data_IF_545666285151
#
_entry.id   IF_545666285151
#
_cell.length_a   1.000
_cell.length_b   1.000
_cell.length_c   1.000
_cell.angle_alpha   90.00
_cell.angle_beta   90.00
_cell.angle_gamma   90.00
#
_symmetry.space_group_name_H-M   'P 1'
#
loop_
_entity.id
_entity.type
_entity.pdbx_description
1 polymer ?
#
# COMPACT_ATOMS: atom_id res chain seq x y z
N UNK A 1 4.42 -11.29 2.71
CA UNK A 1 5.08 -10.57 1.09
C UNK A 1 5.30 -9.37 0.97
N UNK A 2 6.00 -8.76 0.53
CA UNK A 2 6.27 -7.30 0.36
C UNK A 2 5.28 -7.68 -1.40
N UNK A 3 4.01 -6.51 -1.51
CA UNK A 3 3.62 -6.12 -2.70
C UNK A 3 5.09 -5.33 -3.62
N UNK A 4 5.28 -5.72 -4.86
CA UNK A 4 6.46 -5.03 -5.47
C UNK A 4 5.43 -3.96 -6.28
N UNK A 5 5.81 -2.73 -7.02
CA UNK A 5 5.67 -2.23 -7.78
C UNK A 5 6.77 -2.09 -9.13
N UNK A 6 6.62 -2.30 -10.17
CA UNK A 6 7.89 -2.53 -11.18
C UNK A 6 8.36 -1.23 -11.75
N UNK A 7 9.15 -0.87 -11.54
CA UNK A 7 9.73 0.17 -12.57
C UNK A 7 9.67 -0.21 -14.22
N UNK A 8 9.24 0.53 -14.53
CA UNK A 8 9.22 0.65 -16.31
C UNK A 8 10.03 1.73 -17.05
N UNK A 9 11.21 1.42 -16.58
CA UNK A 9 12.34 2.27 -17.64
C UNK A 9 12.05 2.77 -19.16
N UNK A 10 11.37 1.60 -19.82
CA UNK A 10 11.46 2.14 -21.28
C UNK A 10 10.62 3.19 -21.33
N UNK A 11 9.66 3.68 -20.26
CA UNK A 11 8.92 5.02 -20.65
C UNK A 11 9.61 6.10 -20.95
N UNK A 12 11.49 6.02 -20.57
CA UNK A 12 11.88 7.37 -20.91
C UNK A 12 12.34 6.87 -22.20
N UNK A 13 12.73 7.95 -22.65
CA UNK A 13 13.34 9.27 -22.76
C UNK A 13 12.23 10.31 -22.12
N UNK A 14 11.60 11.22 -21.65
CA UNK A 14 11.30 12.75 -21.77
C UNK A 14 11.01 13.50 -22.91
N UNK A 15 10.21 14.05 -23.29
CA UNK A 15 10.57 15.02 -24.50
C UNK A 15 11.26 15.89 -24.39
N UNK A 16 11.11 16.99 -23.65
CA UNK A 16 11.97 18.28 -22.96
C UNK A 16 12.21 18.02 -21.44
N UNK A 17 13.68 19.46 -22.03
CA UNK A 17 14.15 19.65 -20.00
C UNK A 17 12.89 20.20 -18.99
N UNK A 18 11.80 20.94 -19.50
CA UNK A 18 11.01 21.39 -19.12
C UNK A 18 9.93 20.61 -17.81
N UNK A 19 9.99 19.28 -18.94
CA UNK A 19 8.99 18.14 -18.42
C UNK A 19 9.81 17.16 -17.07
N UNK A 20 11.04 17.33 -16.81
CA UNK A 20 11.77 16.95 -16.06
C UNK A 20 11.39 17.03 -14.75
N UNK A 21 10.92 17.96 -13.73
CA UNK A 21 10.96 18.69 -12.99
C UNK A 21 9.33 17.96 -12.53
N UNK A 22 7.92 18.23 -13.57
CA UNK A 22 6.93 17.67 -13.05
C UNK A 22 6.82 16.42 -13.59
N UNK A 23 7.23 15.34 -13.84
CA UNK A 23 7.24 14.23 -14.56
C UNK A 23 7.65 13.50 -12.74
N UNK A 24 8.98 13.87 -12.75
CA UNK A 24 9.88 13.64 -11.12
C UNK A 24 8.78 13.82 -10.22
N UNK A 25 8.43 14.76 -9.90
CA UNK A 25 7.60 15.08 -8.57
C UNK A 25 6.34 14.11 -8.52
N UNK A 26 5.47 14.37 -9.64
CA UNK A 26 4.34 12.79 -10.11
C UNK A 26 5.17 11.43 -9.49
N UNK A 27 5.41 11.60 -10.71
CA UNK A 27 6.64 9.54 -10.20
C UNK A 27 6.91 9.56 -9.03
N UNK A 28 7.74 10.30 -7.89
CA UNK A 28 7.37 10.16 -6.21
C UNK A 28 6.73 10.68 -5.62
N UNK A 29 5.44 11.28 -6.20
CA UNK A 29 3.94 11.34 -5.30
C UNK A 29 3.45 9.86 -5.62
N UNK A 30 3.54 9.29 -6.80
CA UNK A 30 2.52 7.82 -6.84
C UNK A 30 3.26 6.40 -6.24
N UNK A 31 4.56 6.96 -6.07
CA UNK A 31 5.43 5.90 -5.58
C UNK A 31 4.92 5.76 -4.22
N UNK A 32 4.87 7.38 -3.33
CA UNK A 32 4.62 7.11 -2.16
C UNK A 32 2.87 7.18 -1.62
N UNK A 33 2.38 7.19 -2.83
CA UNK A 33 0.61 6.69 -2.78
C UNK A 33 0.86 5.33 -2.54
N UNK A 34 1.35 4.42 -3.86
CA UNK A 34 1.04 3.49 -3.77
C UNK A 34 1.84 2.48 -2.64
N UNK A 35 2.69 2.99 -2.22
CA UNK A 35 3.39 2.71 -0.50
C UNK A 35 2.66 2.52 0.18
N UNK A 36 1.85 3.73 0.56
CA UNK A 36 0.88 3.69 1.41
C UNK A 36 -0.52 2.72 1.14
N UNK A 37 -0.14 2.29 -0.11
CA UNK A 37 -1.41 1.24 -0.21
C UNK A 37 -0.80 -0.22 0.48
N UNK A 38 0.53 -0.33 0.37
CA UNK A 38 1.07 -1.51 0.70
C UNK A 38 2.00 -2.25 -0.24
N UNK A 39 2.74 -1.49 -1.16
CA UNK A 39 3.56 -1.61 -2.37
C UNK A 39 4.91 -1.34 -2.23
N UNK A 40 5.66 -2.24 -1.22
CA UNK A 40 6.87 -1.46 -0.06
C UNK A 40 7.89 -1.41 -0.59
N UNK A 41 8.29 -1.73 -1.96
CA UNK A 41 9.26 -2.31 -2.68
C UNK A 41 9.21 -1.93 -4.48
N UNK A 42 10.27 -1.13 -4.73
CA UNK A 42 10.06 -1.15 -6.03
C UNK A 42 11.27 -1.79 -7.10
N UNK A 43 10.89 -3.05 -7.85
CA UNK A 43 11.62 -3.74 -8.55
C UNK A 43 11.94 -2.55 -9.67
N UNK A 44 13.53 -2.82 -9.74
CA UNK A 44 14.56 -2.11 -10.87
C UNK A 44 15.26 -3.14 -11.89
N UNK A 45 15.71 -2.91 -12.97
CA UNK A 45 16.37 -3.60 -13.94
C UNK A 45 17.52 -3.46 -13.58
N UNK A 46 18.81 -4.72 -14.02
CA UNK A 46 19.67 -4.67 -13.63
C UNK A 46 20.54 -3.95 -14.09
N UNK A 47 19.88 -2.91 -15.54
CA UNK A 47 20.55 -2.18 -16.25
C UNK A 47 20.55 -0.31 -15.08
N UNK A 48 20.06 -0.49 -14.64
CA UNK A 48 19.16 0.92 -13.87
C UNK A 48 20.21 0.80 -12.81
N UNK A 49 20.90 1.82 -12.13
CA UNK A 49 21.68 1.68 -10.65
C UNK A 49 20.02 1.52 -9.51
N UNK A 50 20.41 0.61 -8.21
CA UNK A 50 19.98 0.89 -7.38
C UNK A 50 19.54 2.29 -6.63
N UNK A 51 20.66 3.22 -6.82
CA UNK A 51 20.42 5.12 -6.32
C UNK A 51 19.62 5.45 -7.35
N UNK A 52 19.23 5.16 -8.28
CA UNK A 52 18.71 6.08 -9.47
C UNK A 52 19.48 7.01 -10.22
N UNK A 53 20.55 7.35 -9.65
CA UNK A 53 21.44 8.33 -10.06
C UNK A 53 21.78 8.50 -11.39
N UNK A 54 21.80 7.43 -12.12
CA UNK A 54 22.50 7.30 -13.39
C UNK A 54 21.26 6.94 -14.17
N UNK A 55 19.94 6.99 -13.89
CA UNK A 55 18.45 6.93 -14.89
C UNK A 55 19.16 8.55 -15.78
N UNK A 56 18.76 8.06 -17.07
CA UNK A 56 19.15 8.61 -17.99
C UNK A 56 17.02 9.24 -18.11
N UNK A 57 16.99 10.67 -18.07
CA UNK A 57 15.29 11.19 -17.95
C UNK A 57 15.07 11.52 -19.22
N UNK A 58 16.27 12.64 -19.89
CA UNK A 58 16.55 12.96 -21.76
C UNK A 58 18.02 13.28 -21.88
N UNK A 59 17.90 12.72 -23.15
CA UNK A 59 18.88 13.05 -23.74
C UNK A 59 20.35 13.97 -22.65
N UNK A 60 21.10 13.18 -21.93
CA UNK A 60 22.05 13.66 -21.69
C UNK A 60 21.98 14.23 -20.34
N UNK A 61 20.65 14.30 -19.73
CA UNK A 61 20.16 14.46 -18.27
C UNK A 61 20.13 13.83 -17.80
N UNK A 62 20.30 13.09 -16.37
CA UNK A 62 19.95 12.31 -15.49
C UNK A 62 19.40 12.43 -14.45
N UNK A 63 18.99 11.35 -13.67
CA UNK A 63 18.54 11.85 -12.42
C UNK A 63 19.40 13.08 -11.07
N UNK A 64 20.55 12.22 -11.12
CA UNK A 64 21.41 13.08 -10.40
C UNK A 64 21.38 14.80 -10.41
N UNK A 65 21.23 15.04 -11.79
CA UNK A 65 21.12 16.42 -12.11
C UNK A 65 20.13 16.65 -11.99
N UNK A 66 18.66 16.24 -11.97
CA UNK A 66 17.63 17.21 -11.44
C UNK A 66 17.89 16.93 -9.69
N UNK A 67 18.19 15.59 -8.73
CA UNK A 67 18.11 15.93 -7.91
C UNK A 67 19.38 17.07 -6.75
N UNK A 68 20.50 17.33 -7.84
CA UNK A 68 21.57 18.03 -7.25
C UNK A 68 20.94 19.80 -7.25
N UNK A 69 19.70 19.62 -8.53
CA UNK A 69 19.19 21.03 -8.37
C UNK A 69 17.95 21.52 -7.22
N UNK A 70 17.29 20.25 -7.21
CA UNK A 70 16.49 20.35 -6.50
C UNK A 70 16.01 20.10 -4.47
N UNK A 71 17.58 19.42 -4.69
CA UNK A 71 17.69 19.26 -2.89
C UNK A 71 17.17 20.20 -2.12
N UNK A 72 17.52 21.51 -2.32
CA UNK A 72 17.76 22.69 -1.25
C UNK A 72 16.30 22.94 -1.50
N UNK A 73 15.45 22.58 -1.91
CA UNK A 73 13.79 23.15 -2.26
C UNK A 73 13.38 22.55 -1.16
N UNK A 74 12.76 22.79 0.27
CA UNK A 74 12.04 21.92 0.87
C UNK A 74 11.04 21.23 0.97
N UNK A 75 9.95 21.64 0.05
CA UNK A 75 8.76 20.79 -0.40
C UNK A 75 9.37 19.70 -1.12
N UNK A 76 10.56 19.69 -1.80
CA UNK A 76 10.99 18.46 -3.10
C UNK A 76 12.17 17.73 -1.87
N UNK A 77 12.31 17.96 -1.38
CA UNK A 77 13.64 17.16 -0.37
C UNK A 77 13.06 16.39 0.88
N UNK A 78 11.63 16.89 1.06
CA UNK A 78 11.02 16.23 2.05
C UNK A 78 10.42 15.08 1.46
N UNK A 79 9.96 14.96 0.00
CA UNK A 79 9.48 14.05 -1.20
C UNK A 79 10.52 13.37 -1.25
N UNK A 80 11.65 13.58 -1.32
CA UNK A 80 12.52 12.97 -1.84
C UNK A 80 12.92 12.19 -0.59
N UNK A 81 13.37 12.48 0.78
CA UNK A 81 13.53 11.33 1.57
C UNK A 81 12.46 10.63 2.00
N UNK A 82 11.20 11.14 1.52
CA UNK A 82 10.30 10.25 1.85
C UNK A 82 10.37 8.63 0.75
N UNK A 83 10.33 9.17 -0.35
CA UNK A 83 10.67 8.16 -1.75
C UNK A 83 11.69 7.47 -1.48
N UNK A 84 13.19 7.77 -0.87
CA UNK A 84 14.23 6.83 -0.68
C UNK A 84 14.07 6.08 0.69
N UNK A 85 13.10 6.18 1.41
CA UNK A 85 12.75 5.23 2.18
C UNK A 85 11.93 3.85 1.79
N UNK A 86 11.59 3.77 0.88
CA UNK A 86 10.77 2.83 -0.32
C UNK A 86 11.99 1.81 -0.63
N UNK A 87 12.09 0.74 -0.44
CA UNK A 87 13.13 -0.34 -0.85
C UNK A 87 13.03 -0.28 -2.50
N UNK A 88 14.21 -0.52 -2.75
CA UNK A 88 14.33 -0.94 -3.98
C UNK A 88 15.14 -1.75 -4.50
N UNK A 89 14.71 -2.81 -5.20
CA UNK A 89 14.88 -4.69 -5.54
C UNK A 89 15.43 -4.18 -6.88
N UNK A 90 16.69 -5.01 -7.09
CA UNK A 90 17.05 -5.53 -8.48
C UNK A 90 17.99 -6.71 -8.12
N UNK A 91 17.96 -8.05 -9.16
CA UNK A 91 17.38 -7.72 -10.22
C UNK A 91 15.50 -7.85 -10.26
N UNK A 92 15.19 -7.68 -11.30
CA UNK A 92 13.64 -7.80 -11.54
C UNK A 92 13.27 -9.30 -10.59
N UNK A 93 14.21 -10.15 -11.18
CA UNK A 93 13.45 -11.59 -11.27
C UNK A 93 15.06 -12.55 -9.52
N UNK A 94 14.28 -12.55 -8.79
CA UNK A 94 15.13 -13.57 -7.85
C UNK A 94 15.35 -15.15 -7.94
N UNK A 95 16.14 -15.88 -7.85
CA UNK A 95 16.64 -17.05 -8.36
C UNK A 95 15.41 -18.17 -7.85
N UNK A 96 14.43 -18.07 -7.23
CA UNK A 96 13.19 -18.44 -6.66
C UNK A 96 12.48 -18.34 -8.28
N UNK A 97 12.27 -17.40 -8.79
CA UNK A 97 11.45 -17.03 -9.73
C UNK A 97 12.12 -17.94 -10.93
N UNK A 98 13.11 -17.94 -11.37
CA UNK A 98 13.64 -19.22 -12.18
C UNK A 98 13.42 -20.30 -11.79
N UNK A 99 13.47 -20.94 -10.61
CA UNK A 99 12.91 -22.47 -10.26
C UNK A 99 11.48 -22.44 -10.17
N UNK A 100 10.82 -21.04 -10.37
CA UNK A 100 9.54 -21.62 -10.77
C UNK A 100 9.02 -21.40 -12.02
N UNK A 101 10.38 -21.36 -12.96
CA UNK A 101 10.19 -21.61 -14.83
C UNK A 101 9.81 -19.87 -15.19
N UNK A 102 10.34 -18.64 -14.16
CA UNK A 102 9.67 -17.49 -15.55
C UNK A 102 10.56 -17.57 -16.67
N UNK A 103 11.48 -18.57 -16.83
CA UNK A 103 12.27 -18.60 -18.28
C UNK A 103 11.53 -19.54 -19.57
N UNK A 104 10.62 -19.60 -18.86
CA UNK A 104 9.51 -20.53 -20.13
C UNK A 104 8.12 -19.14 -20.04
N UNK A 105 8.45 -18.08 -19.69
CA UNK A 105 7.20 -16.88 -19.62
C UNK A 105 7.88 -15.81 -20.42
N UNK A 106 7.19 -15.18 -21.37
CA UNK A 106 7.45 -13.96 -22.03
C UNK A 106 6.67 -13.38 -22.23
N UNK A 107 6.32 -11.38 -22.08
CA UNK A 107 5.38 -10.89 -22.61
C UNK A 107 6.08 -9.72 -23.01
N UNK A 108 5.61 -9.51 -24.51
CA UNK A 108 5.52 -8.34 -25.09
C UNK A 108 4.72 -7.20 -25.54
N UNK A 109 4.86 -6.21 -25.74
CA UNK A 109 3.60 -4.96 -26.69
C UNK A 109 3.57 -5.74 -28.35
N UNK A 110 1.92 -5.91 -28.31
CA UNK A 110 1.16 -6.08 -29.61
C UNK A 110 2.07 -5.37 -30.91
N UNK A 111 2.41 -5.77 -31.62
CA UNK A 111 2.64 -5.51 -33.19
C UNK A 111 4.36 -5.24 -32.83
N UNK A 112 4.96 -5.25 -31.59
CA UNK A 112 7.09 -5.08 -31.51
C UNK A 112 7.15 -6.35 -31.29
N UNK A 113 8.16 -6.98 -31.65
CA UNK A 113 10.02 -7.87 -31.14
C UNK A 113 10.61 -6.95 -29.97
N UNK A 114 10.24 -5.78 -29.13
CA UNK A 114 10.98 -5.63 -28.64
C UNK A 114 10.47 -6.15 -27.16
N UNK A 115 11.61 -6.61 -26.41
CA UNK A 115 11.50 -7.01 -25.06
C UNK A 115 11.68 -5.94 -24.22
N UNK A 116 10.64 -5.83 -23.51
CA UNK A 116 10.36 -5.20 -22.44
C UNK A 116 10.50 -5.98 -21.10
N UNK A 117 11.97 -6.14 -20.52
CA UNK A 117 12.01 -6.92 -18.96
C UNK A 117 11.00 -6.25 -18.27
N UNK A 118 10.42 -4.69 -17.99
CA UNK A 118 9.69 -4.55 -17.30
C UNK A 118 7.76 -5.24 -16.99
N UNK A 119 7.39 -5.52 -18.43
CA UNK A 119 6.21 -6.13 -18.57
C UNK A 119 6.17 -7.08 -18.27
N UNK A 120 6.94 -8.33 -18.22
CA UNK A 120 7.68 -9.64 -17.83
C UNK A 120 7.10 -9.74 -16.47
N UNK A 121 8.05 -8.99 -15.91
CA UNK A 121 8.18 -8.66 -14.25
C UNK A 121 6.56 -8.57 -13.95
N UNK A 122 6.02 -7.46 -14.30
CA UNK A 122 4.69 -6.87 -13.83
C UNK A 122 3.62 -7.94 -14.05
N UNK A 123 3.78 -8.59 -15.17
CA UNK A 123 2.86 -10.06 -15.40
C UNK A 123 3.40 -10.90 -14.31
N UNK A 124 4.45 -11.42 -14.09
CA UNK A 124 5.10 -12.69 -13.39
C UNK A 124 4.82 -12.07 -12.11
N UNK A 125 5.13 -11.36 -11.34
CA UNK A 125 4.48 -10.88 -10.00
C UNK A 125 2.81 -10.05 -9.76
N UNK A 126 2.28 -9.97 -10.85
CA UNK A 126 1.06 -9.20 -11.03
C UNK A 126 1.22 -8.01 -10.31
N UNK A 127 1.95 -7.52 -10.55
CA UNK A 127 2.61 -5.95 -9.93
C UNK A 127 2.22 -4.68 -10.99
N UNK A 128 1.71 -3.99 -10.56
CA UNK A 128 1.50 -2.84 -11.54
C UNK A 128 2.80 -2.15 -12.01
N UNK A 129 2.96 -1.78 -13.12
CA UNK A 129 4.02 -1.16 -13.98
C UNK A 129 3.82 0.64 -13.12
N UNK A 130 5.15 1.02 -12.94
CA UNK A 130 5.52 3.00 -12.82
C UNK A 130 5.89 3.07 -13.61
N UNK A 131 5.29 4.05 -14.37
CA UNK A 131 6.17 4.70 -15.78
C UNK A 131 5.80 6.28 -15.88
N UNK A 132 6.89 6.91 -16.88
CA UNK A 132 6.76 8.33 -17.03
C UNK A 132 5.54 8.08 -18.15
N UNK A 133 4.80 9.02 -18.30
CA UNK A 133 3.72 9.61 -19.64
C UNK A 133 4.36 10.36 -20.68
N UNK A 134 5.09 9.13 -20.76
CA UNK A 134 5.76 10.16 -22.21
C UNK A 134 5.31 9.72 -23.34
N UNK A 135 4.51 9.00 -23.75
CA UNK A 135 4.06 8.68 -25.12
C UNK A 135 3.44 7.09 -25.18
N UNK A 136 2.08 6.67 -25.70
CA UNK A 136 1.62 5.40 -25.87
C UNK A 136 2.94 4.16 -26.35
N UNK A 137 2.52 3.25 -25.31
CA UNK A 137 1.64 2.86 -24.24
C UNK A 137 1.21 3.76 -23.22
N UNK A 138 2.52 3.87 -23.01
CA UNK A 138 2.73 4.30 -21.31
C UNK A 138 1.90 5.53 -20.80
N UNK A 139 1.40 6.25 -21.53
CA UNK A 139 0.23 7.28 -20.94
C UNK A 139 -1.22 6.86 -20.83
N UNK A 140 -1.16 5.14 -20.81
CA UNK A 140 -2.37 4.34 -21.06
C UNK A 140 -2.64 3.39 -19.72
N UNK A 141 -3.58 2.91 -19.00
CA UNK A 141 -3.74 1.90 -18.73
C UNK A 141 -5.06 1.56 -18.15
N UNK A 142 -5.26 0.27 -18.81
CA UNK A 142 -4.13 -1.02 -18.65
C UNK A 142 -3.54 -1.21 -20.18
N UNK A 143 -2.46 -1.73 -20.06
CA UNK A 143 -1.84 -1.52 -21.08
C UNK A 143 -1.75 -3.04 -21.53
N UNK A 144 -2.57 -3.46 -22.82
CA UNK A 144 -2.57 -4.53 -23.40
C UNK A 144 -1.10 -5.16 -23.65
N UNK A 145 -0.75 -6.50 -23.56
CA UNK A 145 0.02 -7.34 -23.91
C UNK A 145 0.18 -8.76 -24.35
N UNK A 146 1.29 -9.22 -25.38
CA UNK A 146 1.04 -10.74 -25.70
C UNK A 146 1.98 -11.47 -24.33
N UNK A 147 1.34 -12.45 -24.25
CA UNK A 147 1.47 -13.69 -23.68
C UNK A 147 2.22 -14.71 -23.89
N UNK A 148 3.74 -15.18 -24.15
CA UNK A 148 3.77 -16.47 -24.64
C UNK A 148 4.27 -17.47 -23.45
N UNK A 149 3.70 -18.72 -23.46
CA UNK A 149 4.08 -19.14 -21.90
C UNK A 149 4.37 -21.10 -22.55
N UNK A 150 5.82 -21.64 -22.23
CA UNK A 150 5.57 -22.94 -22.71
C UNK A 150 4.71 -23.84 -21.91
N UNK A 151 3.96 -25.23 -22.14
CA UNK A 151 3.39 -25.76 -21.42
C UNK A 151 4.12 -27.06 -21.32
N UNK A 152 3.86 -27.52 -20.51
CA UNK A 152 4.59 -29.03 -20.36
C UNK A 152 5.01 -30.06 -21.48
N UNK A 153 4.02 -30.23 -22.56
CA UNK A 153 4.17 -30.97 -23.98
C UNK A 153 5.11 -30.25 -24.42
N UNK A 154 5.86 -28.99 -24.31
CA UNK A 154 6.02 -28.07 -25.28
C UNK A 154 5.77 -27.05 -26.37
N UNK A 155 4.22 -26.56 -25.78
CA UNK A 155 3.47 -26.11 -27.15
C UNK A 155 3.79 -24.60 -26.28
N UNK A 156 3.72 -23.65 -27.54
CA UNK A 156 3.48 -22.56 -26.98
C UNK A 156 2.27 -22.38 -26.72
N UNK A 157 1.77 -21.72 -25.44
CA UNK A 157 0.38 -20.96 -25.37
C UNK A 157 0.72 -19.50 -25.45
N UNK A 158 -0.29 -18.79 -26.47
CA UNK A 158 -0.29 -17.59 -26.25
C UNK A 158 -1.98 -16.87 -25.71
N UNK A 159 -1.45 -15.75 -24.86
CA UNK A 159 -2.46 -15.27 -24.26
C UNK A 159 -2.49 -13.82 -24.36
N UNK A 160 -3.39 -12.77 -24.47
CA UNK A 160 -3.70 -11.17 -24.32
C UNK A 160 -3.77 -11.12 -23.04
N UNK A 161 -2.95 -10.11 -22.10
CA UNK A 161 -3.23 -9.72 -20.94
C UNK A 161 -3.11 -8.48 -20.73
N UNK A 162 -3.90 -7.88 -19.46
CA UNK A 162 -3.98 -6.29 -19.48
C UNK A 162 -2.79 -6.14 -18.52
N UNK A 163 -1.78 -5.09 -18.83
CA UNK A 163 -1.05 -4.88 -17.01
C UNK A 163 -1.18 -3.52 -17.16
N UNK A 164 -1.62 -3.30 -15.73
CA UNK A 164 -1.87 -2.46 -14.79
C UNK A 164 -0.57 -1.00 -14.91
N UNK A 165 -0.79 0.13 -15.47
CA UNK A 165 0.42 1.18 -15.47
C UNK A 165 -0.60 2.47 -14.38
N UNK A 166 0.81 2.69 -13.85
CA UNK A 166 0.66 3.82 -12.36
C UNK A 166 1.53 5.06 -13.32
N UNK A 167 1.18 5.85 -14.20
CA UNK A 167 1.77 6.92 -15.23
C UNK A 167 1.20 8.35 -14.58
N UNK A 168 0.08 8.43 -13.63
CA UNK A 168 -0.08 9.60 -13.48
C UNK A 168 -1.43 9.31 -12.02
N UNK A 169 -1.22 10.67 -11.12
CA UNK A 169 -1.85 10.74 -9.76
C UNK A 169 -3.52 10.32 -9.59
N UNK A 170 -4.15 10.70 -11.10
CA UNK A 170 -4.95 10.41 -11.48
C UNK A 170 -5.53 9.04 -11.46
N UNK A 171 -4.57 8.58 -12.14
CA UNK A 171 -4.52 7.31 -12.69
C UNK A 171 -4.42 6.43 -10.96
N UNK A 172 -3.82 6.70 -10.05
CA UNK A 172 -3.17 5.91 -8.84
C UNK A 172 -4.51 5.99 -7.96
N UNK A 173 -5.39 7.17 -8.30
CA UNK A 173 -6.55 7.66 -7.09
C UNK A 173 -7.50 6.69 -7.92
N UNK A 174 -7.81 6.40 -9.11
CA UNK A 174 -8.50 5.83 -9.96
C UNK A 174 -8.44 4.14 -9.23
N UNK A 175 -7.53 3.64 -9.51
CA UNK A 175 -7.46 2.56 -9.29
C UNK A 175 -6.90 1.84 -7.81
N UNK A 176 -6.86 3.22 -6.88
CA UNK A 176 -6.52 2.28 -5.21
C UNK A 176 -7.63 1.66 -4.51
N UNK A 177 -8.87 1.71 -5.03
CA UNK A 177 -9.95 0.92 -4.25
C UNK A 177 -9.47 -0.63 -4.60
N UNK A 178 -9.40 -0.92 -5.89
CA UNK A 178 -8.78 -2.44 -6.05
C UNK A 178 -7.57 -2.84 -5.67
N UNK A 179 -6.92 -2.20 -6.10
CA UNK A 179 -4.86 -2.28 -5.15
C UNK A 179 -5.37 -2.74 -4.06
N UNK A 180 -5.96 -1.93 -3.17
CA UNK A 180 -6.06 -1.77 -1.77
C UNK A 180 -6.48 -3.24 -1.84
N UNK A 181 -7.36 -3.57 -1.89
CA UNK A 181 -8.56 -4.81 -1.86
C UNK A 181 -7.41 -6.13 -2.93
N UNK A 182 -6.43 -6.24 -3.57
CA UNK A 182 -5.59 -7.01 -3.97
C UNK A 182 -4.53 -7.09 -2.98
N UNK A 183 -4.27 -5.95 -2.09
CA UNK A 183 -3.19 -6.22 -1.21
C UNK A 183 -3.74 -6.93 0.13
N UNK A 184 -5.20 -6.49 0.50
CA UNK A 184 -5.95 -6.63 1.86
C UNK A 184 -6.73 -8.54 0.92
N UNK A 185 -7.08 -8.96 0.30
CA UNK A 185 -7.06 -10.15 -0.22
C UNK A 185 -6.01 -11.11 0.17
N UNK A 186 -4.79 -10.98 0.09
CA UNK A 186 -3.57 -11.71 0.47
C UNK A 186 -3.05 -12.40 2.29
N UNK A 187 -3.99 -11.40 3.03
CA UNK A 187 -4.01 -11.27 4.44
C UNK A 187 -4.92 -12.38 4.48
N UNK A 188 -4.97 -13.73 4.89
CA UNK A 188 -5.54 -14.96 5.34
C UNK A 188 -5.45 -15.01 6.83
N UNK A 189 -4.80 -14.81 7.52
CA UNK A 189 -4.92 -14.81 9.07
C UNK A 189 -4.82 -13.65 9.93
N UNK A 190 -5.46 -13.70 11.18
CA UNK A 190 -4.47 -12.66 11.86
C UNK A 190 -3.42 -12.11 12.41
N UNK A 191 -2.65 -13.33 12.08
CA UNK A 191 -1.22 -13.42 12.44
C UNK A 191 -0.17 -12.96 11.08
N UNK A 192 -0.99 -12.87 9.68
CA UNK A 192 -0.21 -11.97 8.46
C UNK A 192 -1.02 -10.09 8.79
N UNK A 193 -2.10 -10.15 9.13
CA UNK A 193 -2.46 -8.84 9.67
C UNK A 193 -1.78 -8.51 10.49
N UNK A 194 -1.13 -9.05 11.41
CA UNK A 194 -0.57 -8.12 12.65
C UNK A 194 1.25 -8.01 11.98
N UNK A 195 1.69 -9.14 11.06
CA UNK A 195 2.96 -8.90 10.41
C UNK A 195 2.98 -8.00 9.30
N UNK A 196 2.05 -7.66 8.58
CA UNK A 196 1.81 -6.45 7.63
C UNK A 196 0.95 -5.29 8.02
N UNK A 197 0.37 -5.01 9.14
CA UNK A 197 -0.14 -4.20 10.12
C UNK A 197 0.67 -2.64 9.75
N UNK A 198 1.72 -2.46 9.73
CA UNK A 198 2.94 -1.20 9.37
C UNK A 198 2.63 -0.84 8.32
N UNK A 199 2.64 -1.79 7.31
CA UNK A 199 2.58 -2.02 5.52
C UNK A 199 0.86 -1.26 5.16
N UNK A 200 -0.10 -2.01 6.31
CA UNK A 200 -1.21 -1.93 5.30
C UNK A 200 -2.23 -1.18 5.94
N UNK A 201 -1.72 -0.25 7.31
CA UNK A 201 -2.26 0.05 7.74
C UNK A 201 -1.40 1.32 8.92
N UNK A 202 -0.56 2.34 8.08
CA UNK A 202 0.37 3.17 8.82
C UNK A 202 -0.14 4.06 9.71
N UNK A 203 -1.25 4.66 10.06
CA UNK A 203 -1.60 5.25 10.36
C UNK A 203 -2.50 4.63 11.23
N UNK A 204 -2.59 2.93 12.01
CA UNK A 204 -2.89 2.39 12.94
C UNK A 204 -2.03 2.17 14.08
N UNK A 205 -2.26 2.00 15.38
CA UNK A 205 -0.86 1.04 15.89
C UNK A 205 -1.90 0.46 17.21
N UNK A 206 -1.62 -1.42 16.54
CA UNK A 206 -2.12 -2.49 17.13
C UNK A 206 -0.99 -2.29 18.72
N UNK A 207 -2.31 -2.42 20.08
CA UNK A 207 -1.46 -2.10 21.25
C UNK A 207 -1.37 -3.67 22.06
N UNK A 208 -0.66 -4.08 22.84
CA UNK A 208 -0.39 -5.39 23.03
C UNK A 208 -1.09 -6.35 23.40
N UNK A 209 -1.86 -6.35 23.90
CA UNK A 209 -3.43 -6.99 24.13
C UNK A 209 -4.53 -7.11 22.17
N UNK A 210 -4.34 -6.46 21.77
CA UNK A 210 -4.82 -6.44 20.55
C UNK A 210 -4.30 -7.25 19.48
N UNK A 211 -2.28 -7.32 19.81
CA UNK A 211 -1.35 -8.19 19.10
C UNK A 211 -1.72 -9.35 19.63
N UNK A 212 -1.59 -9.67 20.96
CA UNK A 212 -2.36 -11.16 21.13
C UNK A 212 -3.22 -11.24 20.38
N UNK A 213 -4.11 -11.04 20.25
CA UNK A 213 -5.80 -11.45 19.96
C UNK A 213 -5.47 -12.03 18.55
N UNK A 214 -4.58 -10.90 17.73
CA UNK A 214 -4.98 -11.41 16.34
C UNK A 214 -3.60 -12.88 16.29
N UNK A 215 -2.31 -12.88 16.91
CA UNK A 215 -1.62 -13.49 17.01
C UNK A 215 -2.07 -14.98 16.90
N UNK A 216 -3.35 -15.00 18.16
CA UNK A 216 -3.91 -16.25 18.20
C UNK A 216 -5.16 -16.10 17.84
N UNK A 217 -5.62 -15.86 16.63
CA UNK A 217 -6.47 -15.51 15.64
C UNK A 217 -7.29 -16.93 15.96
N UNK A 218 -8.36 -16.48 16.62
CA UNK A 218 -9.48 -18.58 16.36
C UNK A 218 -10.92 -17.96 15.97
N UNK A 219 -11.09 -16.52 15.29
CA UNK A 219 -12.10 -16.41 14.77
C UNK A 219 -12.50 -17.00 12.93
N UNK A 220 -13.55 -17.07 12.56
CA UNK A 220 -13.60 -17.29 11.06
C UNK A 220 -13.31 -16.60 10.19
N UNK A 221 -12.71 -17.07 9.13
CA UNK A 221 -12.32 -15.75 8.26
C UNK A 221 -13.28 -14.24 7.76
N UNK A 222 -14.32 -15.01 7.51
CA UNK A 222 -15.49 -13.85 7.24
C UNK A 222 -15.36 -12.90 8.52
N UNK A 223 -15.55 -12.87 9.89
CA UNK A 223 -15.12 -12.11 10.68
C UNK A 223 -13.89 -11.04 10.46
N UNK A 224 -12.68 -12.07 10.02
CA UNK A 224 -11.44 -11.07 9.82
C UNK A 224 -11.81 -10.12 8.55
N UNK A 225 -12.53 -10.05 8.03
CA UNK A 225 -12.84 -9.67 6.60
C UNK A 225 -13.32 -8.30 7.32
N UNK A 226 -14.19 -8.21 7.87
CA UNK A 226 -15.28 -7.58 8.63
C UNK A 226 -14.50 -7.03 9.70
N UNK A 227 -13.49 -7.13 9.97
CA UNK A 227 -12.41 -6.59 10.92
C UNK A 227 -11.13 -5.55 9.58
N UNK A 228 -10.66 -6.18 9.20
CA UNK A 228 -9.78 -5.97 7.76
C UNK A 228 -10.69 -4.28 6.99
N UNK A 229 -12.31 -4.48 7.20
CA UNK A 229 -12.44 -3.39 6.40
C UNK A 229 -12.75 -2.02 7.31
N UNK A 230 -13.41 -2.90 8.80
CA UNK A 230 -13.11 -1.52 9.78
C UNK A 230 -11.58 -1.20 9.94
N UNK A 231 -10.44 -1.79 9.92
CA UNK A 231 -9.15 -1.09 10.24
C UNK A 231 -8.75 0.05 8.86
N UNK A 232 -9.40 -0.87 7.71
CA UNK A 232 -9.15 0.48 6.69
C UNK A 232 -10.04 1.47 6.85
N UNK A 233 -10.92 1.72 7.38
CA UNK A 233 -11.91 2.86 7.29
C UNK A 233 -11.30 4.09 8.42
N UNK A 234 -10.95 3.39 9.71
CA UNK A 234 -10.06 3.62 10.63
C UNK A 234 -8.83 4.57 10.42
N UNK A 235 -8.03 3.51 9.29
CA UNK A 235 -6.59 4.38 8.69
C UNK A 235 -6.83 5.32 7.68
N UNK A 236 -8.25 5.21 6.49
CA UNK A 236 -8.32 6.17 5.39
C UNK A 236 -8.72 7.32 6.49
N UNK A 237 -9.32 7.27 7.65
CA UNK A 237 -9.64 8.59 8.23
C UNK A 237 -8.53 9.08 8.39
N UNK A 238 -7.65 8.72 9.51
CA UNK A 238 -6.37 9.32 10.08
C UNK A 238 -5.35 9.87 8.97
N UNK A 239 -5.63 9.41 7.78
CA UNK A 239 -4.87 9.94 6.82
C UNK A 239 -5.99 11.25 6.01
N UNK A 240 -7.14 11.04 6.32
CA UNK A 240 -7.88 12.35 5.53
C UNK A 240 -7.30 13.32 6.69
N UNK A 241 -7.32 12.79 8.04
CA UNK A 241 -7.20 13.57 9.27
C UNK A 241 -5.99 14.32 9.29
N UNK A 242 -5.00 13.87 8.41
CA UNK A 242 -3.12 14.55 8.21
C UNK A 242 -3.41 15.20 7.25
N UNK A 243 -4.50 15.20 6.44
CA UNK A 243 -4.71 15.78 4.89
C UNK A 243 -5.56 17.16 4.94
N UNK A 244 -6.14 17.30 6.58
CA UNK A 244 -6.78 18.31 6.77
C UNK A 244 -8.27 18.11 6.32
N UNK A 245 -8.42 16.87 5.53
CA UNK A 245 -9.78 17.11 4.79
C UNK A 245 -10.57 16.69 5.90
N UNK A 246 -10.62 16.38 7.01
CA UNK A 246 -11.34 16.19 8.29
C UNK A 246 -10.78 16.98 9.53
N UNK A 247 -11.44 17.57 10.25
CA UNK A 247 -10.97 18.37 11.34
C UNK A 247 -10.94 17.40 12.86
N UNK A 248 -11.36 15.87 12.95
CA UNK A 248 -11.33 15.63 13.96
C UNK A 248 -12.15 14.09 14.09
N UNK A 249 -12.06 13.74 14.86
CA UNK A 249 -13.13 12.16 15.19
C UNK A 249 -15.02 13.02 15.59
N UNK A 250 -15.42 12.42 14.41
CA UNK A 250 -16.81 11.75 14.80
C UNK A 250 -16.98 10.95 14.89
N UNK A 251 -18.18 10.35 15.10
CA UNK A 251 -18.76 8.61 14.91
C UNK A 251 -19.26 8.80 13.08
N UNK A 252 -19.64 10.13 12.96
CA UNK A 252 -20.22 10.24 11.50
C UNK A 252 -19.32 10.09 10.20
N UNK A 253 -17.93 10.87 10.88
CA UNK A 253 -16.93 11.03 9.79
C UNK A 253 -16.78 9.41 9.44
N UNK A 254 -16.53 8.26 10.54
CA UNK A 254 -16.26 6.75 9.89
C UNK A 254 -17.33 6.61 9.39
N UNK A 255 -18.87 7.00 9.26
CA UNK A 255 -19.50 6.60 8.78
C UNK A 255 -19.82 6.86 7.30
N UNK A 256 -19.49 8.07 7.12
CA UNK A 256 -19.40 8.83 6.02
C UNK A 256 -17.85 8.32 4.88
N UNK A 257 -17.25 7.86 5.68
CA UNK A 257 -15.71 6.65 4.81
C UNK A 257 -15.96 5.54 5.11
N UNK A 258 -17.10 4.91 4.85
CA UNK A 258 -18.02 3.64 4.69
C UNK A 258 -17.89 2.47 6.14
N UNK A 259 -17.65 2.88 7.11
CA UNK A 259 -17.59 2.23 8.16
C UNK A 259 -19.42 1.34 7.88
N UNK A 260 -19.48 0.22 8.07
CA UNK A 260 -20.66 -0.12 7.68
C UNK A 260 -20.98 -0.22 9.11
N UNK A 261 -20.29 -0.91 10.14
CA UNK A 261 -20.32 -1.52 11.55
C UNK A 261 -20.87 -0.24 12.27
N UNK A 262 -21.74 -0.53 13.82
CA UNK A 262 -22.27 0.52 14.37
C UNK A 262 -20.83 0.67 14.99
N UNK A 263 -20.55 2.09 15.52
CA UNK A 263 -19.81 2.46 16.04
C UNK A 263 -20.02 3.31 17.43
N UNK A 264 -19.65 3.52 18.72
CA UNK A 264 -20.38 3.94 20.23
C UNK A 264 -19.10 4.14 20.83
N UNK A 265 -19.04 5.13 22.01
CA UNK A 265 -18.72 4.97 23.49
C UNK A 265 -19.04 3.89 24.58
N UNK A 266 -18.19 3.45 25.31
CA UNK A 266 -19.00 3.36 26.77
C UNK A 266 -19.68 3.89 27.43
N UNK A 267 -20.36 3.94 28.24
CA UNK A 267 -21.71 4.48 28.53
C UNK A 267 -21.16 4.91 29.93
N UNK A 268 -21.86 5.86 30.84
CA UNK A 268 -21.33 6.51 31.84
C UNK A 268 -21.47 5.70 33.01
N UNK A 269 -22.29 4.60 32.89
CA UNK A 269 -22.36 3.10 33.70
C UNK A 269 -20.95 2.17 33.90
N UNK A 270 -20.57 2.04 32.81
CA UNK A 270 -18.95 2.24 32.47
C UNK A 270 -17.79 2.91 33.06
N UNK A 271 -17.90 4.41 32.85
CA UNK A 271 -16.78 4.91 33.05
C UNK A 271 -16.43 5.23 34.91
N UNK A 272 -18.22 5.39 34.70
CA UNK A 272 -18.09 5.26 36.64
C UNK A 272 -17.94 4.47 37.54
N UNK A 273 -17.68 3.14 37.12
CA UNK A 273 -17.36 1.75 37.76
C UNK A 273 -15.78 1.42 37.35
N UNK A 274 -14.86 1.38 38.69
CA UNK A 274 -13.60 1.19 38.27
C UNK A 274 -13.26 0.11 37.79
N UNK A 275 -14.17 -1.03 38.23
CA UNK A 275 -13.52 -2.59 37.35
C UNK A 275 -14.01 -2.50 36.15
N UNK A 276 -15.14 -1.98 35.63
CA UNK A 276 -15.71 -1.99 34.36
C UNK A 276 -14.45 -0.83 33.26
N UNK A 277 -14.15 -0.03 33.54
CA UNK A 277 -13.56 1.09 33.46
C UNK A 277 -11.83 0.48 33.13
N UNK A 278 -11.21 -0.03 34.18
CA UNK A 278 -10.18 -0.62 33.80
C UNK A 278 -9.95 -2.02 32.91
N UNK A 279 -11.45 -2.81 32.43
CA UNK A 279 -11.63 -3.16 31.77
C UNK A 279 -11.54 -3.47 30.12
N UNK A 280 -11.57 -1.83 30.07
CA UNK A 280 -10.85 -1.18 28.63
C UNK A 280 -9.67 -0.39 28.64
N UNK A 281 -9.17 -0.65 29.45
CA UNK A 281 -7.49 0.29 29.33
C UNK A 281 -6.34 -0.76 29.16
N UNK A 282 -6.01 -0.55 28.27
CA UNK A 282 -4.97 -0.97 27.58
C UNK A 282 -3.76 -0.40 27.66
N UNK A 283 -2.52 -0.93 27.73
CA UNK A 283 -1.24 -0.34 27.15
C UNK A 283 -0.76 -0.15 25.61
N UNK A 284 -0.68 1.58 25.93
CA UNK A 284 -0.19 1.77 24.93
C UNK A 284 1.79 1.25 24.25
N UNK A 285 1.82 1.22 23.14
CA UNK A 285 4.03 1.21 23.12
C UNK A 285 4.34 2.08 24.09
N UNK A 286 4.41 3.31 24.26
CA UNK A 286 4.36 3.65 25.24
C UNK A 286 4.74 3.49 27.21
N UNK A 287 4.31 2.08 27.27
CA UNK A 287 3.68 1.59 28.63
C UNK A 287 2.59 2.74 29.42
N UNK A 288 2.06 3.42 28.85
CA UNK A 288 0.82 5.08 29.36
C UNK A 288 -0.49 3.19 29.72
N UNK A 289 -1.29 3.58 30.12
CA UNK A 289 -2.03 2.68 30.38
C UNK A 289 -3.34 3.82 29.97
N UNK A 290 -3.67 3.41 28.77
CA UNK A 290 -5.43 4.58 28.71
C UNK A 290 -6.39 3.63 28.51
N UNK A 291 -7.52 4.65 28.54
CA UNK A 291 -9.28 4.63 28.56
C UNK A 291 -9.58 4.26 26.99
N UNK A 292 -9.75 3.16 26.52
CA UNK A 292 -10.39 2.52 24.98
C UNK A 292 -11.91 2.99 24.74
N UNK A 293 -11.79 4.25 25.12
CA UNK A 293 -14.16 4.39 24.97
C UNK A 293 -14.64 4.11 23.99
N UNK A 294 -14.10 4.10 22.66
CA UNK A 294 -14.53 3.69 21.51
C UNK A 294 -14.29 2.65 20.90
N UNK A 295 -15.56 2.03 20.95
CA UNK A 295 -15.92 0.51 19.96
C UNK A 295 -16.52 0.31 18.52
N UNK A 296 -15.92 -0.70 17.73
CA UNK A 296 -17.06 -1.23 16.76
C UNK A 296 -17.57 -2.06 16.92
N UNK A 297 -18.66 -2.36 16.56
CA UNK A 297 -19.46 -3.93 17.42
C UNK A 297 -19.43 -4.00 15.90
N UNK A 298 -18.97 -5.49 16.09
CA UNK A 298 -19.43 -6.95 14.94
C UNK A 298 -20.19 -7.88 15.28
N UNK A 299 -20.47 -9.04 14.50
CA UNK A 299 -21.46 -10.14 14.34
C UNK A 299 -20.88 -10.76 16.17
N UNK A 300 -21.57 -11.58 16.29
CA UNK A 300 -21.74 -12.48 17.85
C UNK A 300 -20.75 -11.81 19.11
N UNK A 301 -21.56 -10.51 19.28
CA UNK A 301 -20.86 -9.61 20.17
C UNK A 301 -19.26 -9.41 20.13
N UNK A 302 -18.64 -9.42 18.94
CA UNK A 302 -17.03 -9.07 18.97
C UNK A 302 -16.88 -7.70 18.79
N UNK A 303 -15.84 -6.95 19.75
CA UNK A 303 -15.88 -5.50 19.54
C UNK A 303 -14.40 -5.56 19.31
N UNK A 304 -14.14 -4.68 18.09
CA UNK A 304 -12.59 -4.13 18.16
C UNK A 304 -12.89 -2.50 19.25
N UNK A 305 -12.19 -2.12 20.04
CA UNK A 305 -11.89 -0.53 20.57
C UNK A 305 -10.62 0.16 20.34
N UNK A 306 -10.85 0.75 20.26
CA UNK A 306 -9.93 2.25 20.03
C UNK A 306 -10.00 3.20 20.50
N UNK A 307 -8.78 3.78 20.66
CA UNK A 307 -8.73 5.11 21.34
C UNK A 307 -7.37 5.96 20.16
N UNK A 308 -8.06 7.13 20.18
CA UNK A 308 -7.61 8.56 19.40
C UNK A 308 -6.83 9.09 19.79
N UNK A 309 -5.20 9.13 19.60
CA UNK A 309 -4.15 10.60 20.15
C UNK A 309 -4.44 11.83 19.07
N UNK A 310 -5.12 12.85 19.41
CA UNK A 310 -5.49 13.88 18.52
C UNK A 310 -3.95 14.77 18.42
N UNK A 311 -2.99 15.28 19.45
CA UNK A 311 -1.61 15.29 19.20
C UNK A 311 -1.05 14.82 18.25
N UNK A 312 -0.73 13.28 17.49
CA UNK A 312 -0.05 12.97 17.23
C UNK A 312 -0.86 12.22 15.83
N UNK A 313 -2.10 13.19 15.64
CA UNK A 313 -3.41 11.94 14.75
C UNK A 313 -2.91 10.21 14.58
N UNK A 314 -2.80 10.02 15.66
CA UNK A 314 -2.58 8.30 15.84
C UNK A 314 -3.64 7.33 16.02
N UNK A 315 -4.36 6.55 15.66
CA UNK A 315 -5.55 5.57 16.51
C UNK A 315 -4.41 4.10 16.71
N UNK A 316 -5.15 4.06 17.91
CA UNK A 316 -4.37 2.94 18.74
C UNK A 316 -5.60 1.99 18.48
N UNK A 317 -5.34 0.99 18.60
CA UNK A 317 -6.19 -0.30 18.70
C UNK A 317 -6.02 -1.57 19.62
N UNK A 318 -7.27 -1.33 20.83
CA UNK A 318 -6.56 -1.70 22.12
C UNK A 318 -6.73 -3.27 22.12
N UNK A 319 -7.74 -3.76 21.60
CA UNK A 319 -8.51 -5.14 22.00
C UNK A 319 -9.60 -5.25 20.62
N UNK A 320 -9.73 -6.66 19.96
CA UNK A 320 -10.23 -7.21 19.02
C UNK A 320 -11.27 -9.06 19.54
N UNK A 321 -12.15 -8.69 20.06
CA UNK A 321 -12.51 -10.31 20.63
C UNK A 321 -14.11 -9.83 20.85
N UNK A 322 -14.23 -10.95 22.31
CA UNK A 322 -15.60 -11.10 22.72
C UNK A 322 -16.02 -9.33 23.09
N UNK A 323 -17.27 -9.34 23.91
CA UNK A 323 -17.76 -8.15 24.93
C UNK A 323 -16.62 -8.02 25.99
N UNK A 324 -16.69 -7.15 25.76
CA UNK A 324 -15.50 -7.19 27.63
C UNK A 324 -16.48 -6.92 29.04
N UNK A 325 -16.47 -7.12 29.84
CA UNK A 325 -17.65 -7.62 31.03
C UNK A 325 -18.48 -6.07 31.30
N UNK A 326 -19.53 -6.57 31.41
CA UNK A 326 -20.85 -5.28 31.86
C UNK A 326 -20.68 -5.01 33.63
#
# INVERSE_FOLDING_TARGET
MSHPLVFNHHSLPLNSADDIHPAISEFLKISLGAHRIGFTVILVDETIDKAWFRLELTQGYFWKDWHDQQSNDPQTKDLIRSFRRIATQQPLFLSQDYADDVELFDVRLPGTKKNVPALKAAAWHESPLLSFPTRPPWTDSPIPVLVEKMADDGEIVNSTEELRNLYSIAQLEKEKPELQEKVQSQIRSGKELLEQARTVYPCLCFCGKSEEQLRTWSYSSSLLEVVKDALNVLNTFVEYWHDGRIAGYTHDELHRLGLKNKVSGESESVRNNPKLRKAREFYLPTGEKTFFEYHVKFPRGIRLHFFIKPEIHTVFIGYIGEHLPL
#
